data_IF_214030571660
#
_entry.id   IF_214030571660
#
_cell.length_a   1.000
_cell.length_b   1.000
_cell.length_c   1.000
_cell.angle_alpha   90.00
_cell.angle_beta   90.00
_cell.angle_gamma   90.00
#
_symmetry.space_group_name_H-M   'P 1'
#
loop_
_entity.id
_entity.type
_entity.pdbx_description
1 polymer ?
#
# COMPACT_ATOMS: atom_id res chain seq x y z
N UNK A 1 33.93 -19.65 22.24
CA UNK A 1 33.25 -19.42 21.87
C UNK A 1 32.69 -18.97 23.37
N UNK A 2 32.62 -17.46 23.71
CA UNK A 2 32.19 -16.89 25.02
C UNK A 2 30.46 -17.37 24.99
N UNK A 3 30.05 -18.18 26.14
CA UNK A 3 28.64 -18.68 26.53
C UNK A 3 28.05 -17.34 26.23
N UNK A 4 27.29 -16.73 25.40
CA UNK A 4 26.37 -15.82 25.13
C UNK A 4 25.13 -15.99 25.63
N UNK A 5 25.09 -15.34 27.35
CA UNK A 5 24.03 -15.79 28.44
C UNK A 5 22.58 -14.58 28.08
N UNK A 6 22.08 -15.58 27.45
CA UNK A 6 20.68 -15.30 27.20
C UNK A 6 19.64 -14.94 28.83
N UNK A 7 19.02 -13.30 28.43
CA UNK A 7 18.65 -13.42 29.46
C UNK A 7 17.35 -14.36 29.92
N UNK A 8 17.19 -14.77 31.69
CA UNK A 8 16.14 -15.67 31.88
C UNK A 8 15.36 -14.92 31.67
N UNK A 9 14.71 -13.83 31.51
CA UNK A 9 13.34 -13.32 30.73
C UNK A 9 12.65 -13.58 29.26
N UNK A 10 13.92 -14.09 28.76
CA UNK A 10 13.50 -14.85 27.15
C UNK A 10 13.06 -16.30 27.56
N UNK A 11 13.63 -16.98 28.38
CA UNK A 11 13.09 -18.35 28.04
C UNK A 11 11.32 -18.27 28.99
N UNK A 12 10.61 -16.82 29.26
CA UNK A 12 9.78 -16.92 29.67
C UNK A 12 8.43 -16.89 28.35
N UNK A 13 7.57 -17.27 28.33
CA UNK A 13 6.84 -17.16 27.11
C UNK A 13 6.33 -15.51 26.96
N UNK A 14 5.77 -14.75 27.77
CA UNK A 14 5.89 -13.99 27.45
C UNK A 14 7.26 -12.84 27.74
N UNK A 15 8.36 -12.94 27.66
CA UNK A 15 9.49 -12.46 27.12
C UNK A 15 9.60 -12.89 25.75
N UNK A 16 9.42 -14.10 25.72
CA UNK A 16 9.72 -15.02 23.87
C UNK A 16 8.33 -13.95 23.33
N UNK A 17 7.39 -13.91 23.50
CA UNK A 17 6.32 -12.16 23.24
C UNK A 17 6.96 -11.13 23.02
N UNK A 18 7.40 -10.92 24.38
CA UNK A 18 8.02 -9.78 24.26
C UNK A 18 9.47 -9.23 23.12
N UNK A 19 10.03 -10.25 22.86
CA UNK A 19 11.34 -10.22 21.69
C UNK A 19 10.23 -10.33 20.09
N UNK A 20 9.51 -11.03 20.26
CA UNK A 20 8.91 -11.14 18.60
C UNK A 20 8.32 -9.96 18.27
N UNK A 21 7.61 -9.36 19.39
CA UNK A 21 6.80 -7.72 19.34
C UNK A 21 8.06 -6.62 18.84
N UNK A 22 9.13 -6.43 19.96
CA UNK A 22 10.11 -5.74 19.80
C UNK A 22 10.80 -6.05 18.05
N UNK A 23 11.21 -7.39 17.72
CA UNK A 23 11.59 -7.85 16.39
C UNK A 23 10.80 -7.07 15.45
N UNK A 24 9.07 -7.31 15.26
CA UNK A 24 8.09 -6.55 14.09
C UNK A 24 8.46 -5.58 14.77
N UNK A 25 8.34 -4.62 15.47
CA UNK A 25 8.07 -3.08 15.67
C UNK A 25 9.55 -2.77 15.09
N UNK A 26 10.67 -3.43 15.31
CA UNK A 26 12.08 -2.51 14.36
C UNK A 26 11.98 -2.67 12.89
N UNK A 27 11.43 -4.11 12.29
CA UNK A 27 11.27 -3.79 10.62
C UNK A 27 10.40 -3.02 10.59
N UNK A 28 9.12 -2.79 11.40
CA UNK A 28 7.98 -1.75 10.71
C UNK A 28 8.85 -0.56 10.66
N UNK A 29 9.47 -0.13 11.61
CA UNK A 29 10.43 1.23 12.12
C UNK A 29 11.05 1.27 10.79
N UNK A 30 11.78 0.37 10.47
CA UNK A 30 13.21 0.34 9.38
C UNK A 30 12.79 0.64 8.08
N UNK A 31 11.30 -0.06 7.64
CA UNK A 31 10.85 -0.16 6.48
C UNK A 31 9.56 0.87 6.42
N UNK A 32 9.66 1.83 7.64
CA UNK A 32 9.31 2.83 7.22
C UNK A 32 10.30 4.26 6.98
N UNK A 33 11.33 3.80 7.33
CA UNK A 33 12.60 5.13 6.74
C UNK A 33 13.43 4.99 6.01
N UNK A 34 13.56 3.80 5.22
CA UNK A 34 14.13 3.27 4.67
C UNK A 34 13.72 2.68 2.78
N UNK A 35 12.31 2.20 2.80
CA UNK A 35 11.38 1.53 1.83
C UNK A 35 10.72 2.59 1.28
N UNK A 36 9.79 3.47 2.62
CA UNK A 36 8.33 3.62 2.17
C UNK A 36 8.80 5.83 1.81
N UNK A 37 7.91 6.02 1.61
CA UNK A 37 7.98 7.89 1.13
C UNK A 37 6.79 8.30 2.00
N UNK A 38 6.40 7.84 3.20
CA UNK A 38 5.28 8.41 4.00
C UNK A 38 4.79 10.13 4.37
N UNK A 39 5.67 11.21 3.48
CA UNK A 39 5.50 12.18 3.50
C UNK A 39 5.22 12.97 5.37
N UNK A 40 6.07 12.62 6.10
CA UNK A 40 5.84 13.08 7.76
C UNK A 40 6.59 14.41 7.42
N UNK A 41 5.75 15.20 8.12
CA UNK A 41 6.16 16.51 7.95
C UNK A 41 6.23 16.54 9.25
N UNK A 42 5.59 16.05 10.42
CA UNK A 42 5.54 17.01 11.85
C UNK A 42 5.47 15.99 12.77
N UNK A 43 6.29 16.66 14.27
CA UNK A 43 6.89 15.77 14.93
C UNK A 43 5.97 14.99 15.76
N UNK A 44 4.54 15.03 15.66
CA UNK A 44 3.26 14.05 16.18
C UNK A 44 3.14 13.22 15.29
N UNK A 45 3.52 12.98 13.53
CA UNK A 45 3.16 12.41 12.85
C UNK A 45 4.65 11.65 13.13
N UNK A 46 5.76 11.91 13.49
CA UNK A 46 6.54 10.54 13.69
C UNK A 46 6.55 10.12 14.75
N UNK A 47 5.59 10.82 15.81
CA UNK A 47 5.31 9.83 17.00
C UNK A 47 4.11 8.96 16.66
N UNK A 48 3.20 9.44 15.87
CA UNK A 48 1.95 8.23 15.65
C UNK A 48 3.15 7.05 14.95
N UNK A 49 3.28 7.60 13.74
CA UNK A 49 4.34 6.50 13.40
C UNK A 49 5.29 5.21 14.03
N UNK A 50 5.58 6.24 15.05
CA UNK A 50 6.36 4.95 16.00
C UNK A 50 5.46 4.28 16.50
N UNK A 51 4.35 4.43 16.89
CA UNK A 51 3.39 4.28 18.08
C UNK A 51 2.58 2.58 17.20
N UNK A 52 2.05 3.29 15.99
CA UNK A 52 1.20 2.78 15.09
C UNK A 52 1.33 1.45 15.24
N UNK A 53 2.96 0.60 14.92
CA UNK A 53 2.92 -0.68 14.84
C UNK A 53 2.98 -1.84 15.65
N UNK A 54 2.94 -0.80 17.42
CA UNK A 54 2.92 -1.75 18.47
C UNK A 54 1.63 -2.32 18.70
N UNK A 55 0.70 -1.45 18.43
CA UNK A 55 -0.77 -1.77 18.79
C UNK A 55 -1.18 -2.99 18.30
N UNK A 56 -1.21 -3.25 17.11
CA UNK A 56 -1.31 -4.17 16.16
C UNK A 56 -0.63 -5.54 15.94
N UNK A 57 0.77 -5.01 16.38
CA UNK A 57 1.80 -6.05 16.69
C UNK A 57 1.52 -7.23 17.75
N UNK A 58 1.22 -6.37 19.19
CA UNK A 58 0.34 -7.03 20.13
C UNK A 58 -0.27 -7.50 20.52
N UNK A 59 -1.50 -7.13 19.62
CA UNK A 59 -2.80 -7.39 19.07
C UNK A 59 -2.64 -9.27 18.47
N UNK A 60 -2.32 -9.27 17.47
CA UNK A 60 -2.03 -10.48 16.44
C UNK A 60 -1.52 -11.39 17.34
N UNK A 61 -0.38 -10.81 17.98
CA UNK A 61 0.18 -12.09 18.73
C UNK A 61 -0.19 -12.17 19.94
N UNK A 62 -0.88 -11.33 20.73
CA UNK A 62 -1.47 -12.25 22.02
C UNK A 62 -2.45 -13.07 22.14
N UNK A 63 -3.23 -13.84 20.29
CA UNK A 63 -3.44 -14.26 20.40
C UNK A 63 -3.24 -15.69 20.33
N UNK A 64 -1.94 -16.19 20.14
CA UNK A 64 -0.82 -17.09 20.41
C UNK A 64 -0.99 -17.47 21.73
N UNK A 65 -0.90 -16.12 22.81
CA UNK A 65 -1.28 -16.55 24.34
C UNK A 65 -2.26 -17.30 24.97
N UNK A 66 -3.58 -16.99 24.28
CA UNK A 66 -4.36 -17.78 24.91
C UNK A 66 -4.36 -19.23 24.81
N UNK A 67 -3.55 -19.66 23.85
CA UNK A 67 -3.42 -20.87 23.20
C UNK A 67 -2.38 -21.98 24.68
N UNK A 68 -3.18 -22.48 25.06
CA UNK A 68 -2.39 -23.54 26.68
C UNK A 68 -1.59 -24.61 26.34
N UNK A 69 -1.39 -25.37 25.48
CA UNK A 69 -0.54 -26.21 25.30
C UNK A 69 0.83 -25.13 24.58
N UNK A 70 1.90 -25.75 24.96
CA UNK A 70 2.88 -25.07 25.12
C UNK A 70 3.76 -25.00 23.15
N UNK A 71 3.85 -26.47 22.53
CA UNK A 71 4.62 -26.45 21.24
C UNK A 71 3.62 -25.47 20.52
N UNK A 72 2.09 -25.41 20.54
CA UNK A 72 1.15 -25.13 19.62
C UNK A 72 0.90 -23.72 19.64
N UNK A 73 1.15 -23.08 21.05
CA UNK A 73 1.57 -21.60 21.72
C UNK A 73 2.74 -20.98 20.90
N UNK A 74 4.07 -21.10 20.87
CA UNK A 74 5.19 -21.23 20.17
C UNK A 74 5.04 -21.18 18.97
N UNK A 75 4.38 -22.22 18.29
CA UNK A 75 3.71 -22.43 16.71
C UNK A 75 3.26 -21.33 16.24
N UNK A 76 2.00 -21.06 17.11
CA UNK A 76 1.26 -19.88 16.65
C UNK A 76 1.95 -18.74 16.82
N UNK A 77 3.03 -18.56 17.52
CA UNK A 77 3.30 -17.02 17.71
C UNK A 77 4.41 -16.78 16.33
N UNK A 78 5.24 -18.20 16.11
CA UNK A 78 6.23 -18.10 15.12
C UNK A 78 5.21 -17.73 13.63
N UNK A 79 4.14 -18.33 13.98
CA UNK A 79 3.59 -17.96 12.51
C UNK A 79 2.87 -16.86 12.23
N UNK A 80 1.59 -16.39 13.24
CA UNK A 80 1.89 -14.98 13.22
C UNK A 80 2.75 -14.00 12.80
N UNK A 81 3.84 -13.51 13.30
CA UNK A 81 5.20 -12.97 13.01
C UNK A 81 5.74 -13.79 11.58
N UNK A 82 6.12 -14.69 11.30
CA UNK A 82 6.10 -14.84 10.02
C UNK A 82 5.21 -14.46 8.91
N UNK A 83 3.63 -14.69 9.03
CA UNK A 83 2.82 -13.97 8.07
C UNK A 83 2.82 -12.50 8.50
N UNK A 84 2.85 -11.84 9.26
CA UNK A 84 3.23 -10.33 9.47
C UNK A 84 4.32 -9.96 8.59
N UNK A 85 5.59 -10.76 8.97
CA UNK A 85 7.07 -10.31 8.47
C UNK A 85 6.88 -10.47 6.68
N UNK A 86 5.97 -11.72 5.96
CA UNK A 86 5.73 -11.57 5.15
C UNK A 86 4.67 -10.41 4.34
N UNK A 87 4.16 -9.92 4.86
CA UNK A 87 2.86 -8.73 4.43
C UNK A 87 3.38 -7.47 4.67
N UNK A 88 4.70 -7.46 5.73
CA UNK A 88 5.33 -6.10 5.64
C UNK A 88 6.48 -5.90 4.32
N UNK A 89 6.85 -7.45 4.18
CA UNK A 89 7.87 -7.47 3.02
C UNK A 89 6.96 -7.39 1.35
N UNK A 90 5.77 -8.15 1.64
CA UNK A 90 5.36 -8.14 0.08
C UNK A 90 4.87 -6.46 0.14
N UNK A 91 4.24 -5.93 0.49
CA UNK A 91 4.52 -4.46 1.05
C UNK A 91 5.51 -3.53 0.16
N UNK A 92 6.73 -3.88 1.23
CA UNK A 92 8.34 -2.84 0.77
C UNK A 92 8.28 -3.05 -0.77
N UNK A 93 7.96 -4.58 -1.66
CA UNK A 93 8.26 -5.10 -2.43
C UNK A 93 7.48 -4.62 -4.01
N UNK A 94 6.16 -4.23 -3.33
CA UNK A 94 4.81 -3.80 -4.58
C UNK A 94 5.32 -2.15 -3.92
N UNK A 95 5.44 -1.69 -2.80
CA UNK A 95 5.94 -0.24 -3.07
C UNK A 95 6.91 0.29 -3.74
N UNK A 96 7.80 -0.05 -3.94
CA UNK A 96 9.23 -0.35 -4.70
C UNK A 96 8.72 0.20 -6.58
N UNK A 97 8.17 -0.55 -6.88
CA UNK A 97 7.89 -0.36 -8.25
C UNK A 97 6.51 0.55 -8.65
N UNK A 98 5.00 0.54 -7.36
CA UNK A 98 3.84 0.89 -7.51
C UNK A 98 3.92 2.18 -6.48
N UNK A 99 5.10 2.54 -5.90
CA UNK A 99 4.89 3.83 -4.77
C UNK A 99 3.68 3.75 -4.14
N UNK A 100 3.04 2.63 -3.75
CA UNK A 100 2.06 2.13 -3.34
C UNK A 100 1.47 0.61 -2.23
N UNK A 101 0.58 1.12 -1.54
CA UNK A 101 0.67 -0.31 -0.64
C UNK A 101 -0.62 -1.43 -1.37
N UNK A 102 -0.35 -2.35 -0.74
CA UNK A 102 -0.85 -4.10 -0.93
C UNK A 102 -2.21 -3.83 -0.83
N UNK A 103 -3.05 -3.80 -1.40
CA UNK A 103 -4.65 -4.13 -1.16
C UNK A 103 -5.16 -5.54 -1.29
N UNK A 104 -6.27 -5.60 -0.65
CA UNK A 104 -7.05 -7.23 -0.67
C UNK A 104 -7.33 -7.21 -2.02
N UNK A 105 -8.21 -6.61 -2.78
CA UNK A 105 -8.31 -7.03 -4.11
C UNK A 105 -6.49 -7.31 -4.68
N UNK A 106 -5.57 -6.27 -4.99
CA UNK A 106 -4.40 -6.89 -5.55
C UNK A 106 -3.77 -8.43 -4.93
N UNK A 107 -4.10 -8.41 -3.42
CA UNK A 107 -3.94 -9.74 -2.73
C UNK A 107 -4.38 -10.83 -3.71
N UNK A 108 -5.82 -11.29 -3.47
CA UNK A 108 -6.65 -12.09 -4.45
C UNK A 108 -6.55 -11.98 -5.97
N UNK A 109 -5.89 -11.22 -6.53
CA UNK A 109 -5.72 -10.88 -7.99
C UNK A 109 -4.69 -11.16 -8.18
N UNK A 110 -3.98 -11.50 -7.69
CA UNK A 110 -2.28 -11.79 -8.03
C UNK A 110 -1.98 -12.96 -8.64
N UNK A 111 -3.08 -13.85 -8.00
CA UNK A 111 -2.68 -15.82 -8.82
C UNK A 111 -3.27 -15.69 -10.52
N UNK A 112 -3.73 -14.54 -10.64
CA UNK A 112 -4.02 -14.62 -12.53
C UNK A 112 -3.35 -13.16 -12.73
N UNK A 113 -2.11 -12.90 -12.31
CA UNK A 113 -1.27 -12.03 -13.53
C UNK A 113 0.24 -12.95 -12.88
N UNK A 114 0.33 -14.07 -12.11
CA UNK A 114 1.47 -14.34 -11.51
C UNK A 114 2.15 -15.13 -12.94
N UNK A 115 1.92 -15.25 -14.12
CA UNK A 115 2.30 -16.20 -14.88
C UNK A 115 3.19 -15.36 -16.10
N UNK A 116 3.02 -13.74 -15.90
CA UNK A 116 3.60 -13.02 -16.82
C UNK A 116 4.48 -11.97 -15.77
N UNK A 117 4.44 -12.11 -14.88
CA UNK A 117 5.20 -11.14 -13.96
C UNK A 117 6.27 -11.81 -12.90
N UNK A 118 6.21 -13.15 -13.22
CA UNK A 118 7.23 -13.96 -11.77
C UNK A 118 8.69 -13.37 -12.11
N UNK A 119 9.22 -13.13 -13.54
CA UNK A 119 10.17 -12.58 -13.90
C UNK A 119 10.62 -11.27 -13.24
N UNK A 120 10.01 -10.14 -13.57
CA UNK A 120 10.03 -9.04 -13.35
C UNK A 120 9.95 -8.81 -11.80
N UNK A 121 9.24 -9.57 -11.04
CA UNK A 121 8.73 -9.55 -8.97
C UNK A 121 10.54 -10.25 -8.75
N UNK A 122 11.26 -11.22 -9.53
CA UNK A 122 12.08 -11.76 -8.80
C UNK A 122 13.72 -10.32 -9.09
N UNK A 123 13.25 -9.50 -9.79
CA UNK A 123 14.05 -8.00 -10.36
C UNK A 123 13.82 -7.00 -9.24
N UNK A 124 12.80 -6.71 -8.42
CA UNK A 124 12.46 -6.40 -7.50
C UNK A 124 12.71 -6.43 -5.92
N UNK A 125 13.76 -7.85 -6.19
CA UNK A 125 13.91 -8.43 -4.75
C UNK A 125 15.74 -7.18 -4.82
N UNK A 126 16.19 -6.42 -3.59
CA UNK A 126 17.06 -6.21 -3.49
C UNK A 126 18.18 -7.06 -2.40
N UNK A 127 19.21 -6.90 -1.91
CA UNK A 127 20.08 -7.85 -1.26
C UNK A 127 19.77 -7.20 0.24
N UNK A 128 19.30 -6.52 0.47
CA UNK A 128 18.72 -5.66 1.50
C UNK A 128 17.55 -6.22 2.40
N UNK A 129 17.17 -7.26 1.50
CA UNK A 129 15.77 -7.80 1.81
C UNK A 129 15.96 -8.94 2.88
N UNK A 130 17.30 -9.33 2.54
CA UNK A 130 17.67 -10.59 3.47
C UNK A 130 17.65 -10.10 5.26
N UNK A 131 17.72 -9.06 5.52
CA UNK A 131 17.95 -8.52 6.55
C UNK A 131 16.58 -8.35 7.38
N UNK A 132 15.31 -8.43 6.83
CA UNK A 132 13.46 -9.01 6.97
C UNK A 132 13.55 -10.16 7.69
N UNK A 133 14.55 -11.16 6.87
CA UNK A 133 14.26 -12.78 7.11
C UNK A 133 15.33 -13.45 7.83
N UNK A 134 16.38 -12.41 8.54
CA UNK A 134 17.52 -13.25 9.36
C UNK A 134 17.13 -13.64 10.24
N UNK A 135 16.10 -12.70 11.11
CA UNK A 135 16.08 -12.88 12.70
C UNK A 135 15.14 -14.57 12.80
N UNK A 136 14.44 -15.15 11.65
CA UNK A 136 13.64 -16.14 11.79
C UNK A 136 14.95 -17.28 11.86
N UNK A 137 15.88 -17.38 11.09
CA UNK A 137 17.15 -18.44 10.61
C UNK A 137 18.00 -17.90 12.78
N UNK A 138 17.90 -16.82 12.98
CA UNK A 138 18.17 -16.90 14.31
C UNK A 138 17.65 -17.36 15.28
N UNK A 139 16.35 -16.69 15.14
CA UNK A 139 15.15 -17.94 16.65
C UNK A 139 14.88 -19.05 16.18
N UNK A 140 14.68 -19.50 14.66
CA UNK A 140 15.23 -21.25 14.79
C UNK A 140 16.17 -22.12 15.16
N UNK A 141 17.52 -21.10 14.94
CA UNK A 141 19.04 -21.89 15.74
C UNK A 141 18.67 -21.99 17.06
N UNK A 142 18.43 -20.76 17.74
CA UNK A 142 18.19 -20.36 19.25
C UNK A 142 17.07 -21.14 20.08
N UNK A 143 15.82 -22.02 19.78
CA UNK A 143 15.15 -22.89 19.73
C UNK A 143 15.81 -23.94 19.72
N UNK A 144 16.15 -24.53 18.33
CA UNK A 144 17.07 -25.67 18.30
C UNK A 144 18.15 -26.01 18.88
N UNK A 145 18.77 -25.42 19.61
CA UNK A 145 20.42 -25.11 20.40
C UNK A 145 19.82 -24.95 22.10
N UNK A 146 18.20 -24.91 22.32
CA UNK A 146 17.74 -24.66 23.80
C UNK A 146 18.29 -23.57 24.61
N UNK A 147 18.90 -22.73 23.31
CA UNK A 147 19.48 -21.38 23.91
C UNK A 147 18.05 -20.59 24.74
N UNK A 148 17.23 -20.40 24.03
CA UNK A 148 16.01 -20.24 24.28
C UNK A 148 15.15 -21.26 24.75
N UNK A 149 14.36 -21.64 25.86
CA UNK A 149 13.46 -22.32 26.48
C UNK A 149 12.25 -22.46 26.07
N UNK A 150 11.66 -23.78 25.77
CA UNK A 150 10.17 -23.19 25.89
C UNK A 150 9.45 -23.32 27.50
N UNK A 151 9.03 -22.88 27.78
CA UNK A 151 8.28 -21.89 29.00
C UNK A 151 7.00 -23.23 29.22
N UNK A 152 6.86 -24.72 29.61
CA UNK A 152 5.80 -24.98 29.89
C UNK A 152 4.36 -24.52 30.43
N UNK A 153 4.92 -23.62 31.21
CA UNK A 153 3.42 -22.87 31.98
C UNK A 153 2.88 -22.10 31.02
N UNK A 154 1.27 -22.78 30.94
CA UNK A 154 0.27 -21.30 30.23
C UNK A 154 0.09 -20.25 30.84
N UNK A 155 -0.02 -19.38 30.04
CA UNK A 155 -0.22 -17.91 30.07
C UNK A 155 -1.80 -18.16 30.81
N UNK A 156 -1.93 -16.90 32.33
CA UNK A 156 -3.65 -17.44 32.58
C UNK A 156 -4.29 -16.57 31.71
N UNK A 157 -5.13 -16.78 31.27
CA UNK A 157 -6.04 -16.26 30.45
C UNK A 157 -6.28 -14.70 30.72
N UNK A 158 -6.61 -14.03 31.81
CA UNK A 158 -6.36 -13.17 32.58
C UNK A 158 -5.63 -12.22 32.14
N UNK A 159 -4.16 -12.83 31.90
CA UNK A 159 -3.04 -11.97 31.15
C UNK A 159 -2.85 -11.81 29.85
N UNK A 160 -3.46 -12.94 29.25
CA UNK A 160 -3.65 -12.77 27.66
C UNK A 160 -4.67 -11.61 27.33
N UNK A 161 -5.79 -11.67 28.02
CA UNK A 161 -6.94 -10.71 28.31
C UNK A 161 -5.97 -9.05 28.39
N UNK A 162 -5.08 -8.74 29.49
CA UNK A 162 -4.86 -7.87 29.35
C UNK A 162 -3.94 -7.15 28.79
N UNK A 163 -3.01 -8.46 27.93
CA UNK A 163 -2.44 -7.76 26.76
C UNK A 163 -3.11 -6.92 25.25
N UNK A 164 -4.30 -8.35 25.49
CA UNK A 164 -5.07 -7.99 23.95
C UNK A 164 -5.87 -6.50 24.52
N UNK A 165 -6.00 -6.33 25.52
CA UNK A 165 -7.08 -4.97 26.01
C UNK A 165 -5.59 -3.91 25.77
N UNK A 166 -4.61 -4.30 26.44
CA UNK A 166 -3.46 -3.03 26.43
C UNK A 166 -3.78 -2.55 24.82
N UNK A 167 -3.37 -3.53 23.77
CA UNK A 167 -3.55 -3.63 22.54
C UNK A 167 -4.89 -2.80 22.01
N UNK A 168 -5.87 -3.02 21.89
CA UNK A 168 -6.66 -2.10 22.31
C UNK A 168 -6.93 -0.60 22.83
N UNK A 169 -5.93 -0.72 23.06
CA UNK A 169 -6.29 0.74 24.32
C UNK A 169 -5.00 1.73 23.71
N UNK A 170 -3.64 1.02 23.30
CA UNK A 170 -2.84 1.72 22.60
C UNK A 170 -3.14 1.81 21.17
N UNK A 171 -4.27 0.93 20.12
CA UNK A 171 -4.88 1.27 19.04
C UNK A 171 -5.77 2.50 19.27
N UNK A 172 -6.70 2.54 20.03
CA UNK A 172 -7.57 3.62 20.03
C UNK A 172 -6.71 4.96 20.63
N UNK A 173 -5.75 4.68 21.12
CA UNK A 173 -5.22 6.09 21.61
C UNK A 173 -4.12 6.50 20.64
N UNK A 174 -3.38 5.89 19.33
CA UNK A 174 -2.62 5.99 18.30
C UNK A 174 -3.97 6.64 17.42
N UNK A 175 -5.67 5.90 17.25
CA UNK A 175 -6.23 6.13 16.36
C UNK A 175 -6.74 7.96 16.82
N UNK A 176 -6.68 8.02 17.89
CA UNK A 176 -7.05 9.38 18.55
C UNK A 176 -6.23 9.99 18.07
N UNK A 177 -5.12 9.89 18.18
CA UNK A 177 -4.15 11.04 17.72
C UNK A 177 -4.21 11.08 16.32
N UNK A 178 -3.76 10.36 15.94
CA UNK A 178 -4.37 10.27 14.17
C UNK A 178 -5.82 10.90 13.90
N UNK A 179 -6.55 10.80 14.25
CA UNK A 179 -7.91 11.96 13.94
C UNK A 179 -7.97 13.12 14.41
N UNK A 180 -7.18 13.38 15.29
CA UNK A 180 -6.75 14.62 15.64
C UNK A 180 -5.71 15.73 14.82
N UNK A 181 -4.73 14.99 14.14
CA UNK A 181 -4.08 15.42 13.24
C UNK A 181 -4.54 15.56 11.93
N UNK A 182 -5.10 14.45 11.78
CA UNK A 182 -6.18 14.57 10.56
C UNK A 182 -7.41 14.36 10.52
N UNK A 183 -8.23 15.03 10.52
CA UNK A 183 -10.35 14.67 10.78
C UNK A 183 -10.57 13.99 9.47
N UNK A 184 -11.29 12.60 9.96
CA UNK A 184 -12.34 12.18 8.78
C UNK A 184 -11.47 11.12 8.36
N UNK A 185 -10.29 10.18 8.82
CA UNK A 185 -9.09 9.59 8.41
C UNK A 185 -9.83 8.25 7.62
N UNK A 186 -10.71 7.47 8.49
CA UNK A 186 -11.05 6.83 8.46
C UNK A 186 -12.57 7.04 7.21
N UNK A 187 -13.04 7.49 6.91
CA UNK A 187 -14.47 8.24 6.56
C UNK A 187 -14.28 9.25 5.23
N UNK A 188 -12.75 9.55 5.25
CA UNK A 188 -12.73 10.11 4.27
C UNK A 188 -11.54 9.10 3.29
N UNK A 189 -11.92 9.42 2.04
CA UNK A 189 -11.05 8.61 0.90
C UNK A 189 -9.63 9.06 0.69
N UNK A 190 -8.93 9.23 1.80
CA UNK A 190 -7.44 9.28 1.80
C UNK A 190 -6.64 8.61 0.91
N UNK A 191 -5.17 8.76 0.65
CA UNK A 191 -4.43 8.14 -0.10
C UNK A 191 -4.03 7.12 0.94
N UNK A 192 -3.49 5.90 0.46
CA UNK A 192 -3.03 5.03 1.51
C UNK A 192 -1.87 5.14 2.42
N UNK A 193 -0.98 6.12 1.98
CA UNK A 193 -0.26 6.61 2.40
C UNK A 193 -0.27 7.35 3.66
N UNK A 194 -1.15 7.66 3.90
CA UNK A 194 -1.94 8.69 5.38
C UNK A 194 -2.35 7.32 5.98
N UNK A 195 -3.00 6.25 5.34
CA UNK A 195 -3.63 5.58 6.22
C UNK A 195 -2.56 4.62 7.01
N UNK A 196 -1.84 4.53 6.35
CA UNK A 196 -0.32 3.24 6.57
C UNK A 196 0.57 4.34 7.55
N UNK A 197 0.78 5.68 7.12
CA UNK A 197 1.66 6.87 8.02
C UNK A 197 0.78 6.67 9.53
N UNK A 198 -0.72 6.67 9.38
CA UNK A 198 -0.75 6.66 10.80
C UNK A 198 -1.78 5.85 11.55
N UNK A 199 -2.16 4.61 10.63
CA UNK A 199 -2.60 3.49 11.60
C UNK A 199 -1.32 1.95 11.35
N UNK A 200 -0.48 1.89 10.85
CA UNK A 200 0.49 1.18 9.75
C UNK A 200 0.05 0.18 9.50
N UNK A 201 0.61 -0.71 8.50
CA UNK A 201 0.17 -1.94 7.57
C UNK A 201 -0.77 -2.80 8.47
N UNK A 202 -0.65 -3.50 9.08
CA UNK A 202 -1.54 -4.39 9.35
C UNK A 202 -3.08 -4.28 9.89
N UNK A 203 -3.19 -2.26 10.32
CA UNK A 203 -4.17 -2.19 10.28
C UNK A 203 -5.08 -1.69 8.78
N UNK A 204 -4.19 -1.59 7.94
CA UNK A 204 -4.26 -0.74 6.64
C UNK A 204 -4.94 -1.82 5.77
N UNK A 205 -4.18 -2.94 5.97
CA UNK A 205 -4.54 -4.52 5.43
C UNK A 205 -6.36 -4.88 6.33
N UNK A 206 -6.52 -4.93 7.20
CA UNK A 206 -7.66 -4.68 8.01
C UNK A 206 -8.80 -3.86 7.65
N UNK A 207 -8.62 -2.81 7.46
CA UNK A 207 -9.21 -1.41 7.44
C UNK A 207 -10.04 -1.89 5.78
N UNK A 208 -8.52 -1.96 4.65
CA UNK A 208 -9.09 -2.29 3.17
C UNK A 208 -9.74 -3.76 3.06
N UNK A 209 -9.56 -4.85 3.96
CA UNK A 209 -10.53 -5.84 3.68
C UNK A 209 -12.23 -5.49 4.22
N UNK A 210 -12.25 -4.76 4.76
CA UNK A 210 -13.46 -4.08 5.28
C UNK A 210 -14.33 -3.53 4.21
N UNK A 211 -13.62 -1.81 3.81
CA UNK A 211 -13.54 -1.57 2.54
C UNK A 211 -13.52 -2.51 1.79
N UNK A 212 -12.83 -3.34 0.89
CA UNK A 212 -12.91 -4.21 -0.31
C UNK A 212 -14.59 -5.31 -0.20
N UNK A 213 -14.66 -5.92 1.83
CA UNK A 213 -16.31 -6.12 1.56
C UNK A 213 -17.65 -5.30 1.27
N UNK A 214 -17.38 -4.28 2.05
CA UNK A 214 -18.37 -3.30 1.63
C UNK A 214 -19.05 -2.89 0.39
N UNK A 215 -17.70 -2.89 -0.85
CA UNK A 215 -17.40 -2.48 -1.98
C UNK A 215 -18.43 -3.38 -3.15
N UNK A 216 -17.81 -5.10 -2.38
CA UNK A 216 -18.56 -6.16 -2.85
C UNK A 216 -20.15 -6.16 -2.34
N UNK A 217 -20.53 -5.88 -2.18
CA UNK A 217 -22.15 -6.27 -1.27
C UNK A 217 -22.94 -4.97 -2.39
N UNK A 218 -22.41 -3.59 -1.96
CA UNK A 218 -22.58 -2.48 -2.84
C UNK A 218 -23.28 -3.02 -4.05
N UNK A 219 -21.76 -3.60 -5.05
CA UNK A 219 -22.10 -3.89 -6.42
C UNK A 219 -23.07 -5.15 -6.63
N UNK A 220 -23.11 -6.24 -5.56
CA UNK A 220 -24.01 -7.17 -5.68
C UNK A 220 -25.61 -6.69 -5.29
N UNK A 221 -25.80 -5.65 -4.73
CA UNK A 221 -27.04 -4.75 -4.53
C UNK A 221 -27.47 -3.46 -5.63
N UNK A 222 -26.36 -3.80 -6.09
CA UNK A 222 -26.66 -2.74 -7.41
C UNK A 222 -27.92 -3.09 -8.49
N UNK A 223 -28.58 -1.86 -8.76
CA UNK A 223 -30.22 -1.94 -9.65
C UNK A 223 -29.83 -1.48 -11.12
N UNK A 224 -30.75 -1.38 -11.50
CA UNK A 224 -31.02 -0.98 -12.41
C UNK A 224 -31.56 1.12 -12.47
N UNK A 225 -32.23 0.99 -11.63
CA UNK A 225 -32.50 2.64 -10.98
C UNK A 225 -31.38 3.30 -10.68
N UNK A 226 -30.51 2.50 -10.24
CA UNK A 226 -29.04 3.25 -9.43
C UNK A 226 -28.49 4.28 -10.62
N UNK A 227 -29.00 4.09 -12.30
CA UNK A 227 -28.12 4.30 -13.59
C UNK A 227 -29.11 6.31 -13.31
N UNK A 228 -30.50 6.09 -13.02
CA UNK A 228 -31.15 8.02 -12.54
C UNK A 228 -29.97 8.87 -12.29
N UNK A 229 -29.53 8.54 -10.69
CA UNK A 229 -28.42 9.34 -10.65
C UNK A 229 -27.27 9.38 -10.81
N UNK A 230 -26.90 8.41 -11.78
CA UNK A 230 -25.37 9.15 -12.67
C UNK A 230 -26.17 9.97 -13.65
N UNK A 231 -26.83 9.57 -14.35
CA UNK A 231 -27.52 10.50 -15.44
C UNK A 231 -28.25 11.99 -14.93
N UNK A 232 -28.71 11.73 -14.03
CA UNK A 232 -28.56 13.27 -12.72
C UNK A 232 -27.83 14.37 -13.44
N UNK A 233 -26.65 13.57 -12.37
CA UNK A 233 -25.17 14.03 -12.00
C UNK A 233 -24.23 14.50 -13.29
N UNK A 234 -24.84 13.64 -14.53
CA UNK A 234 -23.69 14.29 -15.60
C UNK A 234 -24.19 15.29 -16.64
N UNK A 235 -26.27 15.48 -16.31
CA UNK A 235 -26.91 16.34 -16.95
C UNK A 235 -26.36 17.74 -16.40
N UNK A 236 -26.45 17.63 -14.99
CA UNK A 236 -26.18 18.59 -13.83
C UNK A 236 -25.03 19.30 -14.74
N UNK A 237 -23.94 18.17 -14.87
CA UNK A 237 -22.36 18.96 -14.66
C UNK A 237 -22.10 19.31 -16.28
N UNK A 238 -23.17 19.15 -17.21
CA UNK A 238 -22.68 19.25 -18.89
C UNK A 238 -22.28 20.55 -19.26
N UNK A 239 -21.66 20.75 -19.99
CA UNK A 239 -20.89 22.19 -20.59
C UNK A 239 -21.19 22.40 -21.77
N UNK A 240 -21.85 23.27 -22.02
CA UNK A 240 -22.27 23.59 -23.65
C UNK A 240 -21.12 23.76 -24.29
N UNK A 241 -21.26 23.78 -25.56
CA UNK A 241 -19.88 23.40 -26.32
C UNK A 241 -19.78 24.98 -26.64
N UNK A 242 -18.10 25.06 -27.32
CA UNK A 242 -17.63 26.60 -27.21
C UNK A 242 -18.53 26.93 -29.33
N UNK A 243 -19.11 27.71 -29.12
CA UNK A 243 -19.54 28.18 -30.60
C UNK A 243 -18.36 28.51 -31.82
N UNK A 244 -17.39 28.86 -31.16
CA UNK A 244 -16.28 29.22 -31.89
C UNK A 244 -15.25 27.97 -32.40
N UNK A 245 -15.53 26.61 -31.36
CA UNK A 245 -14.51 25.76 -31.40
C UNK A 245 -15.58 24.52 -32.25
N UNK A 246 -16.66 24.70 -31.74
CA UNK A 246 -17.83 23.17 -32.05
C UNK A 246 -17.86 22.72 -33.32
N UNK A 247 -17.15 21.40 -33.86
CA UNK A 247 -17.49 21.04 -35.02
C UNK A 247 -16.15 21.40 -36.34
N UNK A 248 -14.94 22.47 -35.53
CA UNK A 248 -13.81 22.90 -36.17
C UNK A 248 -12.69 21.27 -37.07
N UNK A 249 -13.27 20.37 -36.59
CA UNK A 249 -12.35 19.17 -37.02
C UNK A 249 -13.12 18.17 -37.45
N UNK A 250 -14.94 18.24 -37.64
CA UNK A 250 -15.64 17.15 -38.17
C UNK A 250 -15.10 16.57 -39.60
N UNK A 251 -15.44 15.34 -39.71
CA UNK A 251 -14.51 14.59 -40.55
C UNK A 251 -13.25 14.30 -41.22
N UNK A 252 -12.40 14.94 -40.07
CA UNK A 252 -11.16 14.59 -39.71
C UNK A 252 -10.94 13.68 -39.51
N UNK A 253 -9.84 13.10 -39.55
CA UNK A 253 -8.45 11.84 -39.39
C UNK A 253 -8.19 12.10 -38.03
N UNK A 254 -8.53 11.56 -36.35
CA UNK A 254 -8.04 11.29 -35.24
C UNK A 254 -7.01 10.46 -35.08
N UNK A 255 -5.79 11.11 -34.36
CA UNK A 255 -4.63 10.12 -34.34
C UNK A 255 -4.51 10.55 -32.96
N UNK A 256 -4.05 9.84 -31.63
CA UNK A 256 -3.73 9.94 -30.61
C UNK A 256 -2.53 9.52 -30.79
N UNK A 257 -1.56 9.85 -29.91
CA UNK A 257 0.22 9.91 -29.81
C UNK A 257 0.08 9.58 -27.93
N UNK A 258 -0.04 8.62 -27.21
CA UNK A 258 0.66 8.05 -26.29
C UNK A 258 1.73 8.34 -26.03
N UNK A 259 2.37 9.51 -24.80
CA UNK A 259 3.74 9.69 -24.68
C UNK A 259 3.78 9.01 -23.12
N UNK A 260 4.44 7.94 -23.19
CA UNK A 260 4.41 6.59 -21.80
C UNK A 260 5.21 7.46 -20.83
N UNK A 261 4.70 7.25 -19.65
CA UNK A 261 5.59 8.13 -18.82
C UNK A 261 6.18 9.53 -18.80
N UNK A 262 5.39 10.51 -19.80
CA UNK A 262 6.39 11.89 -19.67
C UNK A 262 5.40 12.82 -19.17
N UNK A 263 6.31 14.00 -18.18
CA UNK A 263 5.74 14.86 -17.39
C UNK A 263 5.58 15.77 -18.10
N UNK A 264 4.70 16.88 -17.70
CA UNK A 264 4.91 18.49 -18.24
C UNK A 264 6.48 19.19 -18.26
N UNK A 265 6.93 18.90 -16.82
CA UNK A 265 8.23 19.48 -16.53
C UNK A 265 9.47 19.29 -17.40
N UNK A 266 9.05 18.16 -18.56
CA UNK A 266 10.29 17.98 -19.68
C UNK A 266 10.13 19.24 -20.84
N UNK A 267 9.05 19.59 -21.21
CA UNK A 267 8.65 20.84 -21.79
C UNK A 267 9.41 21.71 -21.47
N UNK A 268 10.20 22.68 -22.87
CA UNK A 268 11.32 23.20 -22.43
C UNK A 268 12.74 22.82 -21.37
N UNK A 269 12.66 21.55 -21.32
CA UNK A 269 13.60 21.40 -20.12
C UNK A 269 15.00 21.67 -20.77
N UNK A 270 16.53 21.93 -20.65
CA UNK A 270 17.42 21.85 -20.93
C UNK A 270 18.27 20.59 -20.08
N UNK A 271 18.95 20.17 -20.48
CA UNK A 271 20.09 19.05 -19.80
C UNK A 271 21.35 19.30 -20.49
N UNK A 272 22.40 19.95 -19.74
CA UNK A 272 23.62 20.33 -19.40
C UNK A 272 24.13 18.73 -20.01
N UNK A 273 25.34 18.75 -21.20
CA UNK A 273 26.17 17.75 -21.62
C UNK A 273 27.64 17.73 -20.47
N UNK A 274 28.32 16.70 -20.61
CA UNK A 274 29.36 16.19 -20.39
C UNK A 274 30.49 17.77 -20.29
N UNK A 275 29.99 18.33 -21.65
CA UNK A 275 30.72 19.66 -21.82
C UNK A 275 30.88 21.08 -21.45
N UNK A 276 29.34 20.94 -21.15
CA UNK A 276 28.65 22.02 -20.28
C UNK A 276 27.79 23.11 -21.48
N UNK A 277 27.34 22.38 -22.52
CA UNK A 277 26.46 22.85 -23.42
C UNK A 277 24.69 22.21 -23.22
N UNK A 278 24.19 23.11 -23.39
CA UNK A 278 22.75 22.79 -22.89
C UNK A 278 22.03 22.30 -23.53
N UNK A 279 21.19 21.15 -24.25
CA UNK A 279 20.15 20.37 -24.89
C UNK A 279 18.81 20.27 -24.65
N UNK A 280 17.74 21.07 -25.32
CA UNK A 280 16.45 20.37 -24.96
C UNK A 280 16.41 18.86 -25.10
N UNK A 281 15.54 18.61 -24.34
CA UNK A 281 15.76 17.43 -24.08
C UNK A 281 14.22 16.39 -25.22
N UNK A 282 13.26 17.42 -24.91
CA UNK A 282 12.40 17.28 -26.41
C UNK A 282 12.12 18.35 -27.19
N UNK A 283 12.94 18.92 -28.41
CA UNK A 283 13.05 19.37 -29.07
C UNK A 283 12.06 19.42 -30.18
N UNK A 284 11.84 18.51 -30.69
CA UNK A 284 10.39 18.12 -31.35
C UNK A 284 9.12 18.49 -30.80
N UNK A 285 9.03 17.94 -29.67
CA UNK A 285 7.83 17.96 -28.62
C UNK A 285 7.33 19.89 -28.12
N UNK A 286 8.56 20.87 -28.21
CA UNK A 286 8.69 21.82 -28.00
C UNK A 286 8.26 22.51 -29.09
N UNK A 287 8.36 22.35 -30.42
CA UNK A 287 8.57 22.79 -31.59
C UNK A 287 6.63 22.81 -31.80
N UNK A 288 6.06 21.54 -31.60
CA UNK A 288 4.41 21.38 -31.46
C UNK A 288 4.16 22.24 -30.19
N UNK A 289 4.24 22.02 -29.04
CA UNK A 289 3.89 22.44 -27.58
C UNK A 289 3.77 24.27 -28.12
N UNK A 290 4.48 24.85 -28.46
CA UNK A 290 4.69 26.29 -29.15
C UNK A 290 4.52 26.97 -30.91
N UNK A 291 3.64 25.67 -31.26
CA UNK A 291 3.28 26.14 -32.80
C UNK A 291 1.72 26.99 -32.70
N UNK A 292 1.81 27.76 -33.48
CA UNK A 292 0.57 28.69 -33.46
C UNK A 292 -0.73 27.69 -34.05
N UNK A 293 -0.72 26.70 -34.59
CA UNK A 293 -1.93 25.61 -34.83
C UNK A 293 -2.20 24.72 -33.45
N UNK A 294 -1.47 24.95 -32.51
CA UNK A 294 -1.76 23.67 -31.17
C UNK A 294 -2.03 24.28 -30.35
N UNK A 295 -2.99 23.61 -29.58
CA UNK A 295 -3.99 23.52 -28.28
C UNK A 295 -2.81 22.94 -27.47
N UNK A 296 -2.35 23.78 -26.71
CA UNK A 296 -1.22 23.63 -25.39
C UNK A 296 -1.88 23.49 -24.00
N UNK A 297 -1.97 22.52 -23.32
CA UNK A 297 -2.16 22.93 -21.73
C UNK A 297 -1.41 23.28 -20.92
N UNK A 298 -0.69 23.86 -20.24
CA UNK A 298 0.18 23.46 -19.02
C UNK A 298 -0.27 23.13 -17.85
N UNK A 299 -1.46 23.34 -17.31
CA UNK A 299 -2.41 22.71 -16.20
C UNK A 299 -2.99 21.79 -16.60
N UNK A 300 -2.88 20.70 -17.44
CA UNK A 300 -3.30 19.27 -17.77
C UNK A 300 -2.70 18.02 -16.57
N UNK A 301 -3.85 16.89 -16.40
CA UNK A 301 -2.96 16.42 -15.03
C UNK A 301 -3.42 14.85 -15.36
N UNK A 302 -2.36 13.92 -15.25
CA UNK A 302 -2.97 12.68 -15.34
C UNK A 302 -3.82 12.25 -14.55
N UNK A 303 -5.04 11.70 -14.25
CA UNK A 303 -5.95 10.74 -13.36
C UNK A 303 -5.98 9.30 -13.23
N UNK A 304 -4.69 8.79 -13.50
CA UNK A 304 -4.72 7.56 -13.09
C UNK A 304 -4.19 6.86 -11.91
N UNK A 305 -4.47 5.87 -11.82
CA UNK A 305 -4.37 4.76 -9.98
C UNK A 305 -3.23 3.47 -10.85
N UNK A 306 -3.62 2.39 -9.65
CA UNK A 306 -3.21 1.34 -9.81
C UNK A 306 -2.84 0.54 -11.44
N UNK A 307 -3.92 1.41 -12.13
CA UNK A 307 -4.09 0.66 -13.83
C UNK A 307 -2.39 1.56 -14.52
N UNK A 308 -2.13 2.29 -14.33
CA UNK A 308 -1.25 3.25 -14.88
C UNK A 308 -1.74 3.62 -16.28
N UNK A 309 -0.96 3.20 -17.19
CA UNK A 309 -1.54 3.23 -18.97
C UNK A 309 -3.15 2.98 -19.07
N UNK A 310 -3.30 1.67 -18.58
CA UNK A 310 -4.43 1.53 -18.82
C UNK A 310 -5.80 1.75 -18.11
N UNK A 311 -5.63 2.82 -17.01
CA UNK A 311 -6.26 3.66 -16.72
C UNK A 311 -6.20 5.43 -17.18
N UNK A 312 -5.39 5.29 -17.66
CA UNK A 312 -5.39 6.64 -19.00
C UNK A 312 -5.85 6.44 -19.87
N UNK A 313 -6.06 4.96 -20.48
CA UNK A 313 -6.82 4.41 -21.76
C UNK A 313 -8.17 4.51 -21.69
N UNK A 314 -8.31 4.11 -20.27
CA UNK A 314 -10.49 4.05 -19.72
C UNK A 314 -11.15 5.57 -19.48
N UNK A 315 -9.56 6.47 -19.02
CA UNK A 315 -10.32 7.81 -18.97
C UNK A 315 -10.36 8.58 -20.38
N UNK A 316 -9.57 8.33 -21.08
CA UNK A 316 -9.53 9.13 -22.76
C UNK A 316 -10.72 8.13 -23.37
N UNK A 317 -11.16 7.30 -23.52
CA UNK A 317 -11.86 6.58 -24.41
C UNK A 317 -13.58 6.49 -23.67
N UNK A 318 -13.25 6.31 -22.41
CA UNK A 318 -15.02 6.46 -22.01
C UNK A 318 -14.96 7.93 -21.02
N UNK A 319 -14.42 8.63 -21.28
CA UNK A 319 -14.56 9.62 -19.72
C UNK A 319 -14.81 9.14 -18.67
N UNK A 320 -14.32 8.12 -18.21
CA UNK A 320 -14.52 7.11 -16.77
C UNK A 320 -13.51 7.05 -15.78
N UNK A 321 -12.94 7.52 -14.68
CA UNK A 321 -12.10 6.75 -13.80
C UNK A 321 -11.74 5.48 -13.71
N UNK A 322 -10.51 5.29 -13.89
CA UNK A 322 -9.78 3.89 -13.74
C UNK A 322 -10.58 3.21 -11.73
N UNK A 323 -10.31 2.13 -12.06
CA UNK A 323 -10.59 1.74 -10.47
C UNK A 323 -10.05 2.22 -9.14
N UNK A 324 -9.89 2.63 -8.13
CA UNK A 324 -9.89 2.77 -6.54
C UNK A 324 -8.84 2.08 -6.45
N UNK A 325 -8.56 0.59 -7.13
CA UNK A 325 -8.10 -0.27 -6.50
C UNK A 325 -8.01 -1.32 -7.45
N UNK A 326 -6.54 -1.51 -8.11
CA UNK A 326 -6.70 -2.68 -9.73
C UNK A 326 -6.36 -1.86 -10.46
N UNK A 327 -6.89 -2.56 -11.33
CA UNK A 327 -6.55 -1.95 -13.75
C UNK A 327 -8.11 -2.36 -13.61
N UNK A 328 -9.04 -1.10 -14.04
CA UNK A 328 -10.21 -1.45 -14.83
C UNK A 328 -10.53 -2.29 -15.97
N UNK A 329 -9.26 -2.23 -16.72
CA UNK A 329 -9.30 -3.28 -18.06
C UNK A 329 -9.33 -4.68 -17.46
N UNK A 330 -9.09 -5.07 -16.39
CA UNK A 330 -8.82 -6.71 -15.84
C UNK A 330 -9.77 -7.19 -15.60
N UNK A 331 -11.14 -6.78 -14.66
CA UNK A 331 -12.26 -7.27 -14.18
C UNK A 331 -13.06 -7.06 -15.23
N UNK A 332 -13.34 -6.45 -16.04
CA UNK A 332 -14.70 -6.30 -16.75
C UNK A 332 -14.51 -6.73 -18.16
N UNK A 333 -13.60 -6.97 -19.29
CA UNK A 333 -13.01 -6.86 -20.45
C UNK A 333 -13.02 -8.89 -20.55
N UNK A 334 -12.42 -9.34 -19.65
CA UNK A 334 -12.05 -10.56 -19.59
C UNK A 334 -13.85 -11.53 -19.46
N UNK A 335 -14.74 -11.10 -18.72
CA UNK A 335 -15.77 -12.03 -18.79
C UNK A 335 -17.14 -11.51 -19.50
N UNK A 336 -16.83 -10.84 -20.66
CA UNK A 336 -17.74 -10.30 -21.54
C UNK A 336 -17.18 -11.14 -22.71
N UNK A 337 -15.84 -11.68 -22.90
CA UNK A 337 -15.45 -12.13 -23.89
C UNK A 337 -14.80 -13.59 -23.65
N UNK A 338 -14.33 -13.98 -22.54
CA UNK A 338 -13.52 -15.49 -22.90
C UNK A 338 -14.83 -16.36 -20.75
#
# INVERSE_FOLDING_TARGET
MKNVKIPNLLNTRLGFFGLLAILLWTKNIAAYFTEFSLGVESAIQYFILLINPIATTLFLLSIALYIRRTKASYFAMLLIYFLTTVLLFANIAYYREFTDFLTINTILGAGQVAGGLAGSTLELLNFSDIFYFIDFIILGVALGMKKIKLDQRPIRARTALAVTALAVMVFSGNLFLAETDRSGLLTRTFSRDYLVKYLGINAFTAYDAVQTYQTTQVRAQASANDIDEVEDYVNEHYAEPNDELFGIAEDKNVIYIHLESVQQFLIDYELEDENGEQHEVMPFINSLYHDNSTFSFDNFFHQVAAGKTSDAETLMDNSLFGLNQGSFLHPIWWKKYF
#
